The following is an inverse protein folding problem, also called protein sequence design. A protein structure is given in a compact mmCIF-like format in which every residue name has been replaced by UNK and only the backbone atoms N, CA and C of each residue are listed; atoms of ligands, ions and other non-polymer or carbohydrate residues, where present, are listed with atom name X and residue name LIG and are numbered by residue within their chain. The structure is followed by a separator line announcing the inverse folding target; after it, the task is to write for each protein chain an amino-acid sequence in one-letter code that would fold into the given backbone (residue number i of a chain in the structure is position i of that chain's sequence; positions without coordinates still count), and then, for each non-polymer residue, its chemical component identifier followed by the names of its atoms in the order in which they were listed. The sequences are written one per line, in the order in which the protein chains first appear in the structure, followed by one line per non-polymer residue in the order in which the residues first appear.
data_IF_323003773612
#
_entry.id   IF_323003773612
#
_cell.length_a   1.000
_cell.length_b   1.000
_cell.length_c   1.000
_cell.angle_alpha   90.00
_cell.angle_beta   90.00
_cell.angle_gamma   90.00
#
_symmetry.space_group_name_H-M   'P 1'
#
loop_
_entity.id
_entity.type
_entity.pdbx_description
1 polymer ?
#
# COMPACT_ATOMS: atom_id res chain seq x y z
N UNK A 1 -5.71 5.18 -29.51
CA UNK A 1 -6.34 5.35 -28.29
C UNK A 1 -4.86 5.48 -27.28
N UNK A 2 -4.03 6.51 -27.09
CA UNK A 2 -3.05 6.73 -26.29
C UNK A 2 -3.74 6.80 -24.66
N UNK A 3 -3.24 5.58 -23.95
CA UNK A 3 -4.28 5.46 -22.43
C UNK A 3 -3.58 7.08 -21.68
N UNK A 4 -3.91 7.38 -21.01
CA UNK A 4 -3.47 9.04 -20.55
C UNK A 4 -2.76 8.23 -19.09
N UNK A 5 -1.54 8.23 -19.14
CA UNK A 5 -0.52 7.77 -18.54
C UNK A 5 -0.68 8.70 -17.35
N UNK A 6 -0.74 8.88 -16.25
CA UNK A 6 -0.32 10.12 -15.14
C UNK A 6 1.85 10.59 -15.75
N UNK A 7 1.95 11.40 -16.21
CA UNK A 7 3.00 12.09 -16.43
C UNK A 7 4.02 10.55 -16.07
N UNK A 8 5.19 10.14 -16.66
CA UNK A 8 6.19 9.49 -15.78
C UNK A 8 7.03 10.38 -14.57
N UNK A 9 6.56 12.03 -14.68
CA UNK A 9 7.37 12.51 -13.52
C UNK A 9 6.45 13.13 -12.64
N UNK A 10 4.98 13.28 -12.77
CA UNK A 10 3.84 12.86 -11.62
C UNK A 10 4.05 11.48 -11.22
N UNK A 11 4.58 10.47 -11.50
CA UNK A 11 4.32 9.17 -10.58
C UNK A 11 5.76 9.10 -9.92
N UNK A 12 6.91 9.01 -10.15
CA UNK A 12 7.93 9.54 -9.48
C UNK A 12 7.63 10.65 -8.24
N UNK A 13 7.14 11.85 -8.52
CA UNK A 13 6.91 12.71 -7.76
C UNK A 13 6.14 12.12 -6.59
N UNK A 14 4.89 11.14 -6.71
CA UNK A 14 3.71 10.59 -5.91
C UNK A 14 4.53 9.78 -5.07
N UNK A 15 5.46 8.76 -5.46
CA UNK A 15 6.41 8.01 -4.89
C UNK A 15 7.15 8.35 -4.09
N UNK A 16 7.93 9.53 -4.26
CA UNK A 16 8.93 9.92 -3.59
C UNK A 16 8.83 10.74 -2.25
N UNK A 17 7.03 11.29 -2.26
CA UNK A 17 6.31 12.44 -1.50
C UNK A 17 5.90 11.44 -0.70
N UNK A 18 5.11 9.85 -1.15
CA UNK A 18 4.89 8.94 -0.08
C UNK A 18 6.24 8.45 0.53
N UNK A 19 7.34 8.18 -0.13
CA UNK A 19 8.64 7.70 0.84
C UNK A 19 8.97 8.31 2.08
N UNK A 20 8.70 10.13 1.56
CA UNK A 20 9.23 10.45 2.48
C UNK A 20 8.59 11.27 3.78
N UNK A 21 6.97 11.13 3.37
CA UNK A 21 6.31 11.13 4.34
C UNK A 21 6.28 10.48 5.25
N UNK A 22 6.34 8.80 4.71
CA UNK A 22 6.94 7.55 5.34
C UNK A 22 8.20 7.79 6.35
N UNK A 23 9.13 8.10 5.71
CA UNK A 23 10.53 8.47 6.56
C UNK A 23 10.57 9.49 7.59
N UNK A 24 10.03 10.77 6.89
CA UNK A 24 10.43 11.63 7.66
C UNK A 24 9.37 12.29 8.82
N UNK A 25 8.01 12.07 7.85
CA UNK A 25 7.06 12.24 9.47
C UNK A 25 6.50 11.12 10.21
N UNK A 26 6.38 10.13 9.30
CA UNK A 26 5.72 8.81 10.26
C UNK A 26 6.72 8.19 11.33
N UNK A 27 7.70 7.75 10.07
CA UNK A 27 8.47 7.36 11.71
C UNK A 27 9.62 8.17 12.46
N UNK A 28 10.19 9.31 11.35
CA UNK A 28 11.02 10.32 12.55
C UNK A 28 9.41 10.89 13.58
N UNK A 29 8.23 11.03 13.39
CA UNK A 29 7.62 11.72 14.42
C UNK A 29 7.70 10.68 15.73
N UNK A 30 7.92 9.62 15.77
CA UNK A 30 7.91 8.71 17.06
C UNK A 30 9.15 8.47 17.38
N UNK A 31 10.12 9.47 16.80
CA UNK A 31 11.62 9.41 17.77
C UNK A 31 11.72 10.54 18.13
N UNK A 32 11.24 11.75 17.56
CA UNK A 32 11.52 13.49 17.84
C UNK A 32 10.42 13.90 18.50
N UNK A 33 9.12 13.62 18.47
CA UNK A 33 7.55 13.82 18.65
C UNK A 33 8.24 13.68 20.37
N UNK A 34 7.86 14.59 21.33
CA UNK A 34 7.12 14.02 22.64
C UNK A 34 5.87 13.73 22.46
N UNK A 35 5.36 13.18 23.70
CA UNK A 35 3.59 12.87 23.85
C UNK A 35 2.74 14.08 23.48
N UNK A 36 3.66 15.42 24.07
CA UNK A 36 3.07 16.71 24.00
C UNK A 36 4.18 17.79 23.54
N UNK A 37 4.09 17.95 21.47
CA UNK A 37 4.97 18.90 21.08
C UNK A 37 4.79 20.53 21.79
N UNK A 38 5.51 21.03 22.88
CA UNK A 38 5.80 22.00 22.99
C UNK A 38 6.40 23.21 21.73
N UNK A 39 6.36 24.09 21.93
CA UNK A 39 7.12 24.75 20.62
C UNK A 39 8.32 24.20 20.13
N UNK A 40 8.78 24.73 18.91
CA UNK A 40 9.50 24.72 17.93
C UNK A 40 9.68 23.50 17.19
N UNK A 41 10.50 23.43 16.38
CA UNK A 41 10.98 22.36 15.38
C UNK A 41 9.72 20.82 15.47
N UNK A 42 9.43 20.24 16.85
CA UNK A 42 9.07 19.32 16.84
C UNK A 42 7.18 19.49 16.48
N UNK A 43 6.97 20.64 16.89
CA UNK A 43 5.85 21.19 16.49
C UNK A 43 5.44 21.18 14.79
N UNK A 44 6.55 22.07 14.06
CA UNK A 44 6.70 22.46 12.75
C UNK A 44 6.38 20.51 12.33
N UNK A 45 7.43 19.78 12.41
CA UNK A 45 7.36 18.70 12.27
C UNK A 45 5.57 17.69 12.06
N UNK A 46 5.56 18.36 13.22
CA UNK A 46 3.42 17.74 13.30
C UNK A 46 2.52 17.76 12.56
N UNK A 47 2.56 19.48 12.61
CA UNK A 47 1.98 20.43 11.22
C UNK A 47 2.27 20.12 10.02
N UNK A 48 3.21 19.72 9.83
CA UNK A 48 3.56 19.31 8.13
C UNK A 48 3.02 17.62 7.96
N UNK A 49 3.54 16.72 8.93
CA UNK A 49 2.60 15.66 9.13
C UNK A 49 1.06 15.90 9.07
N UNK A 50 0.37 16.32 9.51
CA UNK A 50 -1.02 16.74 9.62
C UNK A 50 -1.36 17.04 8.38
N UNK A 51 -0.65 18.14 7.76
CA UNK A 51 -0.86 18.65 6.23
C UNK A 51 -0.81 17.43 5.64
N UNK A 52 0.50 16.72 5.11
CA UNK A 52 0.48 15.47 4.79
C UNK A 52 -0.11 14.40 4.38
N UNK A 53 -0.38 14.38 5.83
CA UNK A 53 -1.88 13.25 5.80
C UNK A 53 -3.55 13.69 5.14
N UNK A 54 -3.64 14.89 5.43
CA UNK A 54 -4.96 15.67 5.07
C UNK A 54 -4.77 15.08 3.66
N UNK A 55 -3.49 15.93 3.02
CA UNK A 55 -3.41 16.09 1.41
C UNK A 55 -3.30 14.47 0.76
N UNK A 56 -3.01 13.29 1.39
CA UNK A 56 -2.93 12.55 1.46
C UNK A 56 -4.36 11.56 1.11
N UNK A 57 -5.16 12.42 2.48
CA UNK A 57 -6.77 11.90 2.44
C UNK A 57 -7.08 12.22 0.60
N UNK A 58 -7.35 13.68 0.61
CA UNK A 58 -7.86 14.81 -0.57
C UNK A 58 -7.27 13.84 -2.18
N UNK A 59 -6.00 13.80 -1.87
CA UNK A 59 -5.67 12.48 -3.21
C UNK A 59 -5.51 11.43 -3.22
N UNK A 60 -5.87 10.97 -2.18
CA UNK A 60 -6.46 9.30 -2.03
C UNK A 60 -8.36 9.07 -2.76
N UNK A 61 -8.90 9.84 -2.40
CA UNK A 61 -10.33 10.77 -2.75
C UNK A 61 -10.03 10.34 -4.46
N UNK A 62 -9.46 11.33 -4.83
CA UNK A 62 -9.17 11.38 -6.20
C UNK A 62 -8.44 10.06 -7.34
N UNK A 63 -8.07 9.64 -6.32
CA UNK A 63 -6.78 8.61 -6.92
C UNK A 63 -8.03 7.07 -7.35
N UNK A 64 -9.06 7.13 -6.40
CA UNK A 64 -10.52 6.19 -6.14
C UNK A 64 -11.09 6.11 -6.99
N UNK A 65 -11.71 7.89 -7.10
CA UNK A 65 -12.47 8.22 -8.50
C UNK A 65 -11.89 7.83 -9.61
N UNK A 66 -10.48 8.45 -9.59
CA UNK A 66 -10.13 7.96 -10.95
C UNK A 66 -10.01 6.73 -10.88
N UNK A 67 -9.88 5.71 -10.53
CA UNK A 67 -10.21 4.47 -10.72
C UNK A 67 -11.37 3.99 -11.19
N UNK A 68 -12.58 4.17 -10.35
CA UNK A 68 -13.96 4.12 -10.68
C UNK A 68 -14.41 4.44 -12.23
N UNK A 69 -14.19 5.34 -12.54
CA UNK A 69 -14.38 6.27 -13.20
C UNK A 69 -13.59 5.49 -15.05
N UNK A 70 -12.26 5.02 -14.79
CA UNK A 70 -11.76 4.09 -15.72
C UNK A 70 -12.82 2.70 -15.71
N UNK A 71 -12.94 2.18 -14.04
CA UNK A 71 -13.54 0.73 -14.54
C UNK A 71 -15.12 1.10 -15.30
N UNK A 72 -15.63 2.31 -15.49
CA UNK A 72 -16.89 2.77 -15.72
C UNK A 72 -16.44 2.59 -17.34
N UNK A 73 -15.57 3.30 -18.13
CA UNK A 73 -15.24 3.48 -19.16
C UNK A 73 -14.30 2.24 -19.83
N UNK A 74 -14.38 1.38 -18.68
CA UNK A 74 -13.92 -0.24 -19.53
C UNK A 74 -12.46 -0.42 -20.12
N UNK A 75 -11.56 0.73 -19.45
CA UNK A 75 -10.25 0.18 -18.92
C UNK A 75 -9.78 0.00 -17.83
N UNK A 76 -10.15 -1.03 -17.16
CA UNK A 76 -9.57 -1.35 -15.54
C UNK A 76 -9.28 -2.61 -15.65
N UNK A 77 -8.67 -2.97 -14.14
CA UNK A 77 -8.51 -4.19 -13.54
C UNK A 77 -9.75 -5.06 -13.84
N UNK A 78 -10.72 -4.80 -13.52
CA UNK A 78 -11.94 -5.64 -13.49
C UNK A 78 -12.65 -5.77 -14.77
N UNK A 79 -12.94 -7.40 -14.43
CA UNK A 79 -13.81 -7.85 -15.76
C UNK A 79 -14.98 -7.53 -16.03
N UNK A 80 -15.68 -7.24 -17.10
CA UNK A 80 -16.92 -6.57 -17.18
C UNK A 80 -18.34 -7.08 -16.49
N UNK A 81 -18.38 -8.28 -15.89
CA UNK A 81 -19.26 -8.80 -14.83
C UNK A 81 -19.40 -7.62 -13.70
N UNK A 82 -17.88 -7.58 -13.11
CA UNK A 82 -17.81 -6.86 -11.65
C UNK A 82 -17.91 -5.44 -12.45
N UNK A 83 -18.03 -4.76 -13.23
CA UNK A 83 -17.64 -3.26 -13.19
C UNK A 83 -19.01 -2.24 -12.35
N UNK A 84 -19.85 -2.93 -12.49
CA UNK A 84 -21.33 -2.49 -12.40
C UNK A 84 -20.91 -2.37 -10.13
N UNK A 85 -21.12 -3.59 -10.10
CA UNK A 85 -20.76 -3.58 -8.82
C UNK A 85 -20.07 -2.68 -8.05
N UNK A 86 -18.53 -3.17 -8.79
CA UNK A 86 -17.52 -2.35 -8.20
C UNK A 86 -17.71 -0.36 -8.74
N UNK A 87 -18.19 -0.05 -9.15
CA UNK A 87 -18.42 1.16 -9.54
C UNK A 87 -19.31 2.08 -8.53
N UNK A 88 -20.48 1.34 -8.52
CA UNK A 88 -21.73 1.65 -7.25
C UNK A 88 -21.24 1.42 -6.01
N UNK A 89 -20.29 0.53 -5.33
CA UNK A 89 -19.79 0.19 -4.07
C UNK A 89 -18.35 1.44 -4.34
N UNK A 90 -18.24 1.62 -5.14
CA UNK A 90 -17.17 2.72 -5.24
C UNK A 90 -17.19 4.16 -5.09
N UNK A 91 -18.82 4.85 -5.40
CA UNK A 91 -19.05 5.60 -5.91
C UNK A 91 -19.62 6.24 -4.53
N UNK A 92 -20.21 4.91 -3.23
CA UNK A 92 -20.84 4.72 -1.63
C UNK A 92 -19.31 5.48 -0.87
N UNK A 93 -18.53 4.58 -1.50
CA UNK A 93 -17.57 4.38 -0.40
C UNK A 93 -16.54 5.40 -1.33
N UNK A 94 -16.67 6.83 -2.30
CA UNK A 94 -15.90 7.41 -2.39
C UNK A 94 -16.52 9.33 -1.67
N UNK A 95 -18.17 8.60 -1.87
CA UNK A 95 -19.10 10.14 -1.22
C UNK A 95 -19.09 9.62 0.32
N UNK A 96 -18.89 8.74 1.13
CA UNK A 96 -18.50 8.60 2.63
C UNK A 96 -17.31 9.08 2.96
N UNK A 97 -16.33 8.58 2.12
CA UNK A 97 -14.80 9.20 2.20
C UNK A 97 -14.26 11.05 2.34
N UNK A 98 -15.29 11.08 1.30
CA UNK A 98 -15.85 12.81 0.73
C UNK A 98 -16.16 13.45 2.25
N UNK A 99 -17.10 12.93 2.87
CA UNK A 99 -17.60 13.46 3.96
C UNK A 99 -17.04 13.59 5.47
N UNK A 100 -15.99 12.48 5.40
CA UNK A 100 -15.34 12.68 6.30
C UNK A 100 -14.06 13.09 6.55
N UNK A 101 -13.34 13.52 5.04
CA UNK A 101 -12.23 14.19 4.87
C UNK A 101 -12.78 15.55 4.96
N UNK A 102 -14.12 15.80 4.76
CA UNK A 102 -14.32 17.58 4.89
C UNK A 102 -14.58 17.05 6.14
N UNK A 103 -14.65 16.69 7.26
CA UNK A 103 -15.35 16.73 8.26
C UNK A 103 -16.80 17.19 8.75
N UNK A 104 -17.95 16.55 7.67
CA UNK A 104 -19.00 16.83 8.22
C UNK A 104 -19.30 15.86 8.86
N UNK A 105 -20.48 16.41 9.46
CA UNK A 105 -21.62 15.43 10.87
C UNK A 105 -22.39 14.36 10.21
N UNK A 106 -21.65 13.40 10.76
CA UNK A 106 -21.62 11.70 9.89
C UNK A 106 -22.36 10.76 11.31
N UNK A 107 -23.18 10.16 10.94
CA UNK A 107 -23.67 9.28 12.03
C UNK A 107 -22.88 8.17 12.31
N UNK A 108 -22.21 7.11 13.70
CA UNK A 108 -21.64 6.91 13.86
C UNK A 108 -21.71 5.45 13.06
N UNK A 109 -22.50 5.25 12.74
CA UNK A 109 -22.47 3.94 11.83
C UNK A 109 -22.31 4.45 10.62
N UNK A 110 -21.49 5.39 9.86
CA UNK A 110 -20.70 5.83 8.82
C UNK A 110 -19.56 5.30 8.83
N UNK A 111 -18.84 5.34 9.63
CA UNK A 111 -17.59 4.65 9.77
C UNK A 111 -17.70 2.96 9.59
N UNK A 112 -18.50 2.54 10.03
CA UNK A 112 -19.06 1.20 9.66
C UNK A 112 -19.05 0.67 8.06
N UNK A 113 -20.26 1.99 7.73
CA UNK A 113 -20.57 1.23 5.98
C UNK A 113 -18.81 2.05 4.96
N UNK A 114 -18.55 2.92 5.84
CA UNK A 114 -17.11 2.84 5.01
C UNK A 114 -15.70 2.07 4.95
N UNK A 115 -15.97 1.22 6.33
CA UNK A 115 -14.73 0.17 6.53
C UNK A 115 -15.48 -1.30 5.46
N UNK A 116 -16.81 -1.37 5.71
CA UNK A 116 -17.27 -2.69 4.63
C UNK A 116 -17.31 -2.88 3.51
N UNK A 117 -17.49 -0.85 2.82
CA UNK A 117 -17.25 -0.63 1.20
C UNK A 117 -15.91 -0.79 1.12
N UNK A 118 -15.09 -0.40 2.01
CA UNK A 118 -13.28 -0.31 1.71
C UNK A 118 -13.05 -2.17 1.68
N UNK A 119 -13.73 -2.88 2.38
CA UNK A 119 -13.24 -4.22 2.58
C UNK A 119 -14.09 -4.96 0.78
N UNK A 120 -14.73 -4.67 0.73
CA UNK A 120 -15.66 -5.24 -0.80
C UNK A 120 -14.53 -4.46 -1.85
N UNK A 121 -14.01 -3.18 -1.75
CA UNK A 121 -13.56 -2.85 -2.78
C UNK A 121 -11.92 -3.64 -3.14
N UNK A 122 -11.35 -3.76 -1.15
CA UNK A 122 -10.18 -4.65 -1.96
C UNK A 122 -10.42 -5.62 -2.47
N UNK A 123 -10.96 -6.99 -2.22
CA UNK A 123 -11.42 -7.97 -2.42
C UNK A 123 -11.94 -8.24 -3.87
N UNK A 124 -12.24 -6.85 -4.43
CA UNK A 124 -12.47 -6.57 -5.68
C UNK A 124 -11.50 -6.40 -6.86
N UNK A 125 -10.86 -5.47 -6.01
CA UNK A 125 -9.29 -5.53 -6.50
C UNK A 125 -8.41 -6.67 -6.44
N UNK A 126 -8.20 -7.33 -5.23
CA UNK A 126 -7.47 -8.57 -5.54
C UNK A 126 -8.07 -9.40 -6.28
N UNK A 127 -9.56 -10.09 -6.50
CA UNK A 127 -9.78 -10.66 -7.32
C UNK A 127 -10.17 -10.13 -8.91
N UNK A 128 -10.17 -9.27 -9.12
CA UNK A 128 -10.12 -8.54 -10.79
C UNK A 128 -8.72 -8.82 -11.17
N UNK A 129 -7.54 -8.73 -9.91
CA UNK A 129 -6.15 -8.93 -10.27
C UNK A 129 -5.53 -10.13 -10.93
N UNK A 130 -6.71 -11.19 -10.29
CA UNK A 130 -6.43 -12.50 -10.74
C UNK A 130 -6.82 -12.80 -12.22
N UNK A 131 -7.74 -12.51 -12.79
CA UNK A 131 -8.27 -12.40 -14.25
C UNK A 131 -7.30 -11.57 -15.33
N UNK A 132 -6.19 -10.89 -14.79
CA UNK A 132 -5.25 -9.79 -15.53
C UNK A 132 -3.79 -11.16 -15.61
N UNK A 133 -3.58 -10.24 -16.78
CA UNK A 133 -1.98 -11.21 -17.43
C UNK A 133 -0.99 -10.40 -16.65
N UNK A 134 -0.48 -10.59 -15.40
CA UNK A 134 0.36 -10.02 -14.86
C UNK A 134 1.26 -10.75 -13.42
N UNK A 135 2.18 -10.83 -13.48
CA UNK A 135 3.36 -11.54 -12.87
C UNK A 135 2.89 -12.20 -11.22
N UNK A 136 2.63 -13.33 -11.14
CA UNK A 136 2.45 -14.22 -9.97
C UNK A 136 2.59 -13.35 -8.47
N UNK A 137 3.67 -13.09 -8.79
CA UNK A 137 4.18 -12.24 -7.04
C UNK A 137 3.39 -11.28 -7.10
N UNK A 138 3.00 -10.47 -7.98
CA UNK A 138 2.02 -9.20 -7.64
C UNK A 138 1.06 -9.36 -7.62
N UNK A 139 0.20 -10.14 -8.19
CA UNK A 139 -1.07 -11.12 -7.55
C UNK A 139 -1.59 -11.21 -6.04
N UNK A 140 -0.23 -11.88 -5.84
CA UNK A 140 0.46 -12.79 -4.61
C UNK A 140 0.33 -11.38 -3.72
N UNK A 141 1.13 -10.33 -3.66
CA UNK A 141 1.03 -9.35 -2.88
C UNK A 141 0.24 -8.22 -2.90
N UNK A 142 -0.77 -8.01 -3.76
CA UNK A 142 -1.99 -7.32 -3.91
C UNK A 142 -3.05 -8.33 -2.77
N UNK A 143 -2.76 -9.54 -2.76
CA UNK A 143 -4.01 -10.10 -2.32
C UNK A 143 -4.11 -10.19 -0.72
N UNK A 144 -2.20 -10.35 -0.29
CA UNK A 144 -1.42 -10.66 0.60
C UNK A 144 -2.19 -8.79 1.43
N UNK A 145 -2.34 -7.94 0.91
CA UNK A 145 -2.45 -6.51 1.79
C UNK A 145 -4.03 -6.64 1.37
N UNK A 146 -4.73 -7.20 0.36
CA UNK A 146 -6.46 -7.18 0.86
C UNK A 146 -6.89 -8.11 1.83
N UNK A 147 -6.44 -9.06 2.12
CA UNK A 147 -6.63 -10.34 2.94
C UNK A 147 -6.85 -9.69 4.48
N UNK A 148 -6.04 -8.92 4.93
CA UNK A 148 -5.77 -8.59 6.42
C UNK A 148 -7.64 -6.99 6.02
N UNK A 149 -7.48 -6.46 5.12
CA UNK A 149 -8.57 -5.20 5.49
C UNK A 149 -9.99 -6.22 5.10
N UNK A 150 -10.09 -7.16 4.80
CA UNK A 150 -11.21 -7.83 4.55
C UNK A 150 -11.28 -8.57 6.33
N UNK A 151 -10.45 -8.93 6.56
CA UNK A 151 -10.55 -10.24 8.24
C UNK A 151 -10.84 -8.85 8.74
N UNK A 152 -10.14 -7.78 9.16
CA UNK A 152 -10.43 -6.84 10.07
C UNK A 152 -11.97 -6.32 9.91
N UNK A 153 -12.23 -6.03 9.15
CA UNK A 153 -13.53 -6.08 8.55
C UNK A 153 -15.06 -7.00 8.98
N UNK A 154 -14.93 -8.28 8.51
CA UNK A 154 -15.02 -9.27 9.13
C UNK A 154 -15.29 -9.61 10.94
N UNK A 155 -13.98 -9.33 11.33
CA UNK A 155 -13.81 -9.60 12.83
C UNK A 155 -15.12 -8.18 13.18
N UNK A 156 -14.93 -6.62 13.00
CA UNK A 156 -16.03 -5.81 13.33
C UNK A 156 -17.39 -6.05 13.41
N UNK A 157 -17.55 -6.82 12.00
CA UNK A 157 -19.17 -7.51 11.78
C UNK A 157 -19.38 -8.52 12.95
N UNK A 158 -18.47 -9.63 13.06
CA UNK A 158 -18.65 -10.87 14.23
C UNK A 158 -19.00 -10.16 15.60
N UNK A 159 -17.96 -9.07 15.75
CA UNK A 159 -18.19 -8.25 17.14
C UNK A 159 -19.75 -7.72 17.17
N UNK A 160 -20.34 -7.27 16.09
CA UNK A 160 -21.65 -6.38 16.23
C UNK A 160 -22.59 -7.84 16.57
N UNK A 161 -21.97 -8.74 15.69
CA UNK A 161 -23.29 -9.81 16.21
C UNK A 161 -23.27 -10.58 17.07
N UNK A 162 -22.85 -10.09 18.45
CA UNK A 162 -22.55 -10.43 19.51
C UNK A 162 -21.83 -11.93 19.65
N UNK A 163 -20.62 -11.71 19.10
CA UNK A 163 -19.26 -13.04 18.53
C UNK A 163 -18.74 -12.87 20.70
N UNK A 164 -18.43 -13.97 20.87
CA UNK A 164 -16.99 -14.06 21.80
C UNK A 164 -15.97 -12.55 21.61
N UNK A 165 -15.92 -12.32 22.95
CA UNK A 165 -14.93 -11.12 22.79
C UNK A 165 -13.39 -11.54 22.50
N UNK A 166 -13.09 -12.91 22.70
CA UNK A 166 -11.78 -13.51 22.82
C UNK A 166 -11.59 -13.96 21.11
N UNK A 167 -13.00 -14.18 20.35
CA UNK A 167 -12.99 -14.59 19.04
C UNK A 167 -12.82 -13.53 18.18
N UNK A 168 -12.90 -11.80 18.71
CA UNK A 168 -13.16 -11.03 17.73
C UNK A 168 -11.36 -10.16 18.33
N UNK A 169 -11.43 -10.80 19.27
CA UNK A 169 -9.99 -10.44 19.58
C UNK A 169 -8.94 -11.05 19.20
N UNK A 170 -9.34 -12.41 18.78
CA UNK A 170 -7.96 -13.30 17.66
C UNK A 170 -8.05 -12.74 16.36
N UNK A 171 -9.57 -12.72 15.90
CA UNK A 171 -9.62 -11.95 14.49
C UNK A 171 -8.83 -10.79 14.26
N UNK A 172 -8.88 -10.13 15.52
CA UNK A 172 -7.68 -8.74 14.93
C UNK A 172 -6.57 -8.71 15.34
N UNK A 173 -6.15 -9.64 16.16
CA UNK A 173 -4.41 -10.26 16.11
C UNK A 173 -4.34 -10.36 14.73
N UNK A 174 -5.39 -11.21 14.24
CA UNK A 174 -4.64 -12.29 12.79
C UNK A 174 -4.42 -11.35 11.69
N UNK A 175 -5.70 -10.33 11.73
CA UNK A 175 -5.47 -9.25 10.70
C UNK A 175 -4.42 -8.13 11.12
N UNK A 176 -4.24 -8.00 11.72
CA UNK A 176 -3.02 -7.09 12.20
C UNK A 176 -1.19 -7.75 11.90
N UNK A 177 -1.13 -9.40 12.18
CA UNK A 177 0.24 -9.72 12.19
C UNK A 177 -0.27 -10.21 10.39
N UNK A 178 -1.48 -10.32 9.41
CA UNK A 178 -1.24 -10.42 8.35
C UNK A 178 -0.87 -9.34 7.28
N UNK A 179 -0.97 -8.14 8.32
CA UNK A 179 -0.82 -6.97 7.66
C UNK A 179 0.88 -6.69 7.53
N UNK A 180 1.39 -7.29 8.77
CA UNK A 180 2.93 -7.18 8.80
C UNK A 180 3.57 -7.93 7.73
N UNK A 181 2.97 -9.43 7.87
CA UNK A 181 3.23 -10.40 6.92
C UNK A 181 3.73 -9.78 5.66
N UNK A 182 2.28 -9.34 4.92
CA UNK A 182 2.56 -8.97 3.60
C UNK A 182 3.43 -7.68 3.76
N UNK A 183 3.46 -6.52 4.72
CA UNK A 183 4.58 -5.57 4.27
C UNK A 183 5.74 -5.81 4.96
N UNK A 184 6.33 -7.06 5.27
CA UNK A 184 8.01 -7.88 5.31
C UNK A 184 7.89 -8.91 4.00
N UNK A 185 7.02 -9.62 3.72
CA UNK A 185 6.81 -10.07 1.92
C UNK A 185 7.10 -9.32 0.35
N UNK A 186 6.30 -7.89 0.88
CA UNK A 186 6.70 -6.58 0.13
C UNK A 186 7.98 -6.70 -0.24
N UNK A 187 9.34 -6.68 0.03
CA UNK A 187 10.49 -6.69 -0.55
C UNK A 187 11.02 -7.76 -1.09
N UNK A 188 10.19 -8.76 -1.18
CA UNK A 188 10.61 -10.04 -2.17
C UNK A 188 9.21 -9.77 -3.20
N UNK A 189 8.08 -9.93 -3.08
CA UNK A 189 7.21 -9.71 -4.02
C UNK A 189 7.38 -8.84 -4.73
N UNK A 190 7.32 -7.62 -4.29
CA UNK A 190 7.51 -6.06 -5.67
C UNK A 190 8.61 -5.83 -5.74
N UNK A 191 10.03 -5.68 -5.10
CA UNK A 191 11.18 -5.01 -5.51
C UNK A 191 11.62 -6.01 -6.79
N UNK A 192 12.28 -5.17 -7.65
CA UNK A 192 12.65 -5.80 -8.73
C UNK A 192 14.02 -5.82 -8.81
N UNK A 193 14.20 -6.98 -9.12
CA UNK A 193 16.00 -7.19 -9.43
C UNK A 193 16.71 -5.92 -9.40
N UNK A 194 17.66 -5.92 -8.57
CA UNK A 194 18.50 -4.24 -8.70
C UNK A 194 19.76 -4.29 -10.07
N UNK A 195 18.81 -3.57 -10.81
CA UNK A 195 20.27 -3.39 -12.07
C UNK A 195 20.85 -2.87 -12.41
N UNK A 196 20.68 -1.37 -11.26
CA UNK A 196 21.88 -0.35 -11.53
C UNK A 196 22.43 0.26 -9.85
N UNK A 197 23.32 0.49 -9.80
CA UNK A 197 24.29 0.71 -8.51
C UNK A 197 23.91 2.06 -7.54
N UNK A 198 23.01 2.55 -8.17
CA UNK A 198 22.55 3.84 -8.17
C UNK A 198 21.04 3.19 -7.00
N UNK A 199 20.68 1.93 -7.98
CA UNK A 199 19.29 1.78 -6.84
C UNK A 199 19.65 0.93 -6.04
N UNK A 200 20.83 0.04 -5.94
CA UNK A 200 21.44 -0.65 -4.87
C UNK A 200 21.19 0.29 -3.88
N UNK A 201 22.14 1.61 -3.78
CA UNK A 201 22.56 2.96 -3.38
C UNK A 201 20.85 3.41 -2.43
N UNK A 202 20.13 3.84 -2.98
CA UNK A 202 18.71 4.17 -2.83
C UNK A 202 18.13 3.38 -1.95
N UNK A 203 17.77 2.17 -2.16
CA UNK A 203 17.51 1.10 -1.73
C UNK A 203 18.33 0.76 -0.03
N UNK A 204 19.30 0.42 0.03
CA UNK A 204 20.51 0.81 0.99
C UNK A 204 20.49 1.78 2.13
N UNK A 205 20.37 3.35 1.77
CA UNK A 205 20.22 4.20 2.09
C UNK A 205 18.65 4.30 2.79
N UNK A 206 17.42 4.06 2.02
CA UNK A 206 16.12 3.79 2.41
C UNK A 206 15.93 2.76 4.09
N UNK A 207 16.12 1.99 3.70
CA UNK A 207 16.65 0.71 4.28
C UNK A 207 17.65 0.59 5.96
N UNK A 208 18.61 1.50 5.95
CA UNK A 208 19.85 1.85 6.92
C UNK A 208 18.77 2.97 7.65
N UNK A 209 18.23 4.23 6.90
CA UNK A 209 17.40 5.43 7.48
C UNK A 209 16.15 5.23 8.29
N UNK A 210 15.35 4.01 7.28
CA UNK A 210 14.46 3.35 8.33
C UNK A 210 14.62 2.39 9.66
N UNK A 211 15.76 1.51 9.41
CA UNK A 211 16.48 0.88 10.73
C UNK A 211 16.24 1.72 11.97
N UNK A 212 17.56 2.50 11.55
CA UNK A 212 17.76 3.65 12.34
C UNK A 212 16.71 4.51 13.62
N UNK A 213 15.33 5.19 12.58
CA UNK A 213 14.99 5.51 13.05
C UNK A 213 13.66 4.66 14.26
N UNK A 214 13.83 3.36 13.52
CA UNK A 214 13.00 2.22 14.01
C UNK A 214 13.47 2.24 15.50
N UNK A 215 15.12 1.47 15.38
CA UNK A 215 15.83 1.23 16.07
C UNK A 215 15.72 2.62 17.85
N UNK A 216 16.28 4.10 17.34
CA UNK A 216 15.94 4.91 17.77
C UNK A 216 14.12 5.23 18.54
N UNK A 217 13.42 4.94 18.00
CA UNK A 217 12.07 4.79 18.24
C UNK A 217 12.03 3.78 19.83
N UNK A 218 12.79 2.78 19.16
CA UNK A 218 13.04 1.73 21.05
C UNK A 218 13.36 1.69 21.75
N UNK A 219 14.64 2.59 21.52
CA UNK A 219 15.51 2.77 22.79
C UNK A 219 14.84 3.86 23.69
N UNK A 220 14.53 4.72 23.00
CA UNK A 220 13.57 5.78 23.49
C UNK A 220 12.28 5.92 24.30
N UNK A 221 11.56 4.93 23.82
CA UNK A 221 10.30 3.83 24.32
C UNK A 221 10.69 3.51 25.65
N UNK A 222 12.03 2.67 25.16
CA UNK A 222 11.96 1.66 26.78
C UNK A 222 11.26 -0.06 26.84
N UNK A 223 10.04 0.05 26.02
CA UNK A 223 9.19 -0.94 26.04
C UNK A 223 8.86 -1.35 25.08
N UNK A 224 8.18 -2.45 24.53
CA UNK A 224 7.62 -3.03 23.47
C UNK A 224 5.81 -2.79 23.78
N UNK A 225 5.46 -2.44 24.97
CA UNK A 225 4.14 -2.42 24.46
C UNK A 225 3.80 -0.47 24.15
N UNK A 226 4.64 0.29 23.87
CA UNK A 226 5.03 1.50 23.87
C UNK A 226 5.28 1.43 22.27
N UNK A 227 5.86 0.57 21.80
CA UNK A 227 6.47 0.51 20.22
C UNK A 227 5.11 0.08 19.42
N UNK A 228 4.91 -0.44 20.15
CA UNK A 228 3.20 -1.66 19.87
C UNK A 228 2.07 -0.57 19.65
N UNK A 229 2.41 -0.01 20.68
CA UNK A 229 1.35 0.97 20.50
C UNK A 229 1.60 2.28 19.99
N UNK A 230 2.83 2.72 19.24
CA UNK A 230 3.29 3.31 18.25
C UNK A 230 2.74 2.99 17.09
N UNK A 231 2.79 1.95 17.01
CA UNK A 231 2.47 1.39 15.16
C UNK A 231 0.35 1.12 15.16
N UNK A 232 -0.27 1.54 16.16
CA UNK A 232 -1.22 1.55 15.90
C UNK A 232 -1.92 0.38 16.30
N UNK A 233 -1.17 -0.65 17.24
CA UNK A 233 -1.24 -1.91 17.51
C UNK A 233 -1.90 -2.28 18.44
N UNK A 234 -3.39 -1.96 18.46
CA UNK A 234 -4.02 -2.50 19.98
C UNK A 234 -4.06 -4.09 20.42
N UNK A 235 -2.79 -3.98 21.05
CA UNK A 235 -2.85 -5.42 21.23
C UNK A 235 -3.52 -5.42 22.94
N UNK A 236 -4.54 -6.36 23.11
CA UNK A 236 -4.36 -7.16 24.83
C UNK A 236 -3.53 -8.20 25.17
N UNK A 237 -2.70 -8.18 24.59
CA UNK A 237 -1.26 -8.81 24.69
C UNK A 237 -0.61 -8.30 26.04
N UNK A 238 -0.76 -9.41 27.43
CA UNK A 238 0.08 -8.48 28.38
C UNK A 238 1.63 -8.52 27.82
N UNK A 239 2.35 -7.43 27.22
CA UNK A 239 3.53 -7.30 26.68
C UNK A 239 4.55 -7.21 27.97
N UNK A 240 4.45 -8.19 28.55
CA UNK A 240 5.90 -8.64 29.45
C UNK A 240 6.73 -8.40 28.48
N UNK A 241 7.80 -8.33 28.96
CA UNK A 241 9.11 -8.10 28.34
C UNK A 241 9.56 -9.90 27.88
N UNK A 242 9.10 -10.67 27.45
CA UNK A 242 9.13 -12.14 27.23
C UNK A 242 9.65 -12.22 25.50
N UNK A 243 9.96 -13.25 25.51
CA UNK A 243 10.64 -13.35 24.12
C UNK A 243 9.88 -13.43 22.69
N UNK A 244 8.41 -13.35 23.10
CA UNK A 244 7.14 -13.19 22.16
C UNK A 244 6.97 -11.88 21.97
N UNK A 245 7.00 -10.95 22.94
CA UNK A 245 6.92 -9.80 22.46
C UNK A 245 7.76 -9.18 22.05
N UNK A 246 9.54 -9.55 22.48
CA UNK A 246 10.60 -9.20 21.50
C UNK A 246 10.62 -9.72 19.83
N UNK A 247 10.35 -11.06 19.63
CA UNK A 247 9.92 -11.33 18.33
C UNK A 247 8.97 -10.40 17.49
N UNK A 248 7.94 -9.99 18.14
CA UNK A 248 6.73 -9.03 17.48
C UNK A 248 7.79 -7.65 17.10
N UNK A 249 8.05 -7.32 18.22
CA UNK A 249 8.83 -6.16 17.84
C UNK A 249 9.70 -5.88 16.37
N UNK A 250 10.53 -7.44 16.32
CA UNK A 250 11.68 -7.63 15.44
C UNK A 250 10.82 -7.86 14.29
N UNK A 251 9.89 -8.04 14.20
CA UNK A 251 8.92 -8.90 13.02
C UNK A 251 8.43 -7.30 12.14
N UNK A 252 7.52 -6.27 13.14
CA UNK A 252 6.88 -4.96 12.88
C UNK A 252 8.43 -4.49 12.61
N UNK A 253 9.59 -4.69 12.89
CA UNK A 253 10.48 -3.54 12.55
C UNK A 253 10.78 -4.19 11.13
N UNK A 254 10.87 -5.45 10.73
CA UNK A 254 11.91 -5.50 9.67
C UNK A 254 10.40 -5.43 8.90
N UNK A 255 9.01 -5.31 8.66
CA UNK A 255 8.45 -5.33 7.99
C UNK A 255 8.11 -3.87 7.45
N UNK A 256 8.05 -2.82 8.11
CA UNK A 256 8.58 -1.88 7.90
C UNK A 256 9.81 -1.49 6.79
N UNK A 257 10.92 -1.88 7.54
CA UNK A 257 12.20 -1.85 6.36
C UNK A 257 11.94 -2.27 5.10
N UNK A 258 11.55 -3.82 5.33
CA UNK A 258 11.25 -4.19 3.78
C UNK A 258 10.00 -3.49 3.02
N UNK A 259 9.48 -2.89 3.70
CA UNK A 259 8.14 -1.83 3.05
C UNK A 259 9.25 -1.28 2.36
N UNK A 260 9.88 -0.39 3.24
CA UNK A 260 10.57 0.96 2.73
C UNK A 260 11.90 0.24 1.97
N UNK A 261 12.53 -0.50 1.64
CA UNK A 261 13.22 -0.76 0.62
C UNK A 261 12.70 -1.59 -0.49
N UNK A 262 11.40 -1.92 -0.48
CA UNK A 262 11.01 -2.17 -1.70
C UNK A 262 10.19 -1.01 -1.90
N UNK A 263 9.68 0.25 -1.71
CA UNK A 263 9.57 1.76 -2.39
C UNK A 263 10.76 2.24 -2.94
N UNK A 264 11.47 2.22 -2.40
CA UNK A 264 12.60 2.59 -2.61
C UNK A 264 13.44 1.85 -3.64
N UNK A 265 13.67 0.39 -3.95
CA UNK A 265 13.59 -0.20 -5.62
C UNK A 265 12.88 0.16 -6.44
N UNK A 266 11.78 0.60 -6.19
CA UNK A 266 10.41 0.45 -7.48
C UNK A 266 10.56 1.99 -7.53
N UNK A 267 11.18 3.26 -6.91
CA UNK A 267 11.04 4.41 -7.22
C UNK A 267 12.42 4.83 -8.37
N UNK A 268 13.18 4.31 -8.81
CA UNK A 268 14.24 4.56 -9.27
C UNK A 268 14.03 3.37 -10.66
N UNK A 269 12.49 2.91 -10.35
CA UNK A 269 12.11 2.12 -12.13
C UNK A 269 11.34 2.85 -12.88
N UNK A 270 10.51 2.70 -13.77
CA UNK A 270 9.66 2.98 -14.87
C UNK A 270 8.39 3.29 -14.27
N UNK A 271 7.27 3.99 -14.97
CA UNK A 271 6.04 4.51 -14.25
C UNK A 271 5.42 3.40 -13.44
N UNK A 272 5.44 2.03 -13.85
CA UNK A 272 5.04 0.69 -13.12
C UNK A 272 5.68 0.49 -12.20
N UNK A 273 6.53 0.39 -12.04
CA UNK A 273 7.41 0.00 -10.61
C UNK A 273 7.32 1.71 -9.62
N UNK A 274 7.28 3.02 -10.16
CA UNK A 274 6.65 3.95 -9.45
C UNK A 274 5.26 3.67 -8.69
N UNK A 275 4.41 3.13 -9.27
CA UNK A 275 3.26 3.03 -8.87
C UNK A 275 3.16 1.83 -7.82
N UNK A 276 4.17 0.83 -8.17
CA UNK A 276 4.14 -0.29 -7.08
C UNK A 276 5.14 0.43 -6.01
N UNK A 277 6.03 1.31 -5.95
CA UNK A 277 6.33 2.44 -4.87
C UNK A 277 5.60 2.26 -3.84
N UNK A 278 4.67 3.80 -4.83
CA UNK A 278 3.86 4.68 -4.23
C UNK A 278 2.24 3.50 -3.61
N UNK A 279 2.30 2.45 -4.14
CA UNK A 279 1.46 1.71 -3.43
C UNK A 279 1.83 0.94 -2.29
N UNK A 280 3.01 0.33 -2.46
CA UNK A 280 3.61 -0.14 -0.69
C UNK A 280 3.77 0.97 0.21
N UNK A 281 4.22 1.86 -0.12
CA UNK A 281 4.19 2.71 1.20
C UNK A 281 3.24 3.48 1.54
N UNK A 282 2.23 3.92 0.71
CA UNK A 282 0.82 4.04 1.48
C UNK A 282 0.56 3.05 2.28
N UNK A 283 0.59 1.88 1.91
CA UNK A 283 0.09 0.99 2.76
C UNK A 283 1.37 0.57 3.88
N UNK A 284 1.95 0.83 3.80
CA UNK A 284 2.79 0.83 5.05
C UNK A 284 2.62 2.42 6.19
N UNK A 285 2.05 3.48 5.60
CA UNK A 285 1.70 4.78 5.83
C UNK A 285 0.61 4.57 6.74
N UNK A 286 -0.54 3.74 5.52
CA UNK A 286 -2.37 3.85 5.99
C UNK A 286 -2.22 3.35 7.91
N UNK A 287 -1.19 2.10 8.10
CA UNK A 287 -1.09 1.59 9.68
C UNK A 287 -0.81 3.09 10.97
N UNK A 288 -0.29 4.61 10.14
CA UNK A 288 -0.14 5.63 11.32
C UNK A 288 -1.14 6.19 11.45
N UNK A 289 -2.04 6.28 10.27
CA UNK A 289 -3.10 6.85 10.73
C UNK A 289 -4.29 6.80 11.79
N UNK A 290 -4.50 8.45 12.57
CA UNK A 290 -5.19 8.63 13.59
C UNK A 290 -6.57 7.77 12.96
N UNK A 291 -6.81 8.94 11.69
CA UNK A 291 -8.67 8.86 11.65
C UNK A 291 -8.43 7.42 11.07
N UNK A 292 -9.35 6.80 10.93
CA UNK A 292 -9.90 5.65 10.17
C UNK A 292 -10.49 6.04 8.73
N UNK A 293 -11.15 7.30 8.33
CA UNK A 293 -10.71 7.81 7.44
C UNK A 293 -10.03 7.73 6.29
N UNK A 294 -8.98 8.67 6.56
CA UNK A 294 -7.66 8.52 6.69
C UNK A 294 -7.05 6.84 6.21
N UNK A 295 -7.40 5.83 7.29
CA UNK A 295 -6.61 4.93 7.09
C UNK A 295 -7.21 4.33 5.99
N UNK A 296 -8.43 4.07 5.94
CA UNK A 296 -8.84 3.24 4.69
C UNK A 296 -8.84 3.87 3.45
N UNK A 297 -8.85 5.03 3.50
CA UNK A 297 -8.19 5.96 1.92
C UNK A 297 -6.77 5.64 1.61
N UNK A 298 -5.87 5.94 2.25
CA UNK A 298 -4.10 5.52 2.41
C UNK A 298 -4.43 3.52 2.00
N UNK A 299 -5.11 2.88 2.89
CA UNK A 299 -4.95 1.55 2.27
C UNK A 299 -5.70 1.28 0.93
N UNK A 300 -6.96 1.93 0.76
CA UNK A 300 -7.43 0.98 -0.63
C UNK A 300 -6.31 1.95 -1.78
N UNK A 301 -6.37 2.96 -1.73
CA UNK A 301 -5.08 4.13 -2.91
C UNK A 301 -3.85 3.10 -3.02
N UNK A 302 -3.54 2.47 -1.92
CA UNK A 302 -2.19 2.06 -1.67
C UNK A 302 -2.51 0.62 -2.33
N UNK A 303 -3.60 0.04 -2.34
CA UNK A 303 -3.93 -1.31 -2.59
C UNK A 303 -4.25 -1.04 -4.44
N UNK A 304 -4.76 -0.18 -4.90
CA UNK A 304 -5.18 0.68 -6.00
C UNK A 304 -4.16 0.50 -6.98
N UNK A 305 -3.08 1.59 -6.18
CA UNK A 305 -1.80 1.65 -7.25
C UNK A 305 -0.97 0.32 -7.53
N UNK A 306 -0.61 -0.37 -6.16
CA UNK A 306 -0.03 -1.84 -6.63
C UNK A 306 -0.90 -2.49 -7.91
N UNK A 307 -1.99 -2.64 -7.63
CA UNK A 307 -2.79 -3.26 -8.73
C UNK A 307 -2.16 -2.76 -10.44
N UNK A 308 -2.95 -1.32 -10.25
CA UNK A 308 -2.35 -0.46 -11.76
C UNK A 308 -1.19 -1.14 -12.24
N UNK A 309 -0.14 -0.94 -10.97
CA UNK A 309 1.39 -1.15 -11.56
C UNK A 309 1.54 -2.62 -11.89
N UNK A 310 0.61 -3.50 -11.35
CA UNK A 310 1.13 -5.15 -12.04
C UNK A 310 0.41 -5.33 -12.97
N UNK A 311 -0.65 -4.49 -13.63
CA UNK A 311 -1.27 -4.86 -14.79
C UNK A 311 -0.72 -3.96 -15.53
N UNK A 312 0.44 -3.04 -15.54
CA UNK A 312 1.25 -2.64 -16.64
C UNK A 312 2.72 -2.69 -16.49
N UNK A 313 2.90 -3.38 -15.54
CA UNK A 313 4.26 -4.65 -15.96
C UNK A 313 3.42 -5.82 -16.70
N UNK A 314 2.64 -6.37 -16.08
CA UNK A 314 1.82 -7.32 -17.55
C UNK A 314 1.39 -6.99 -18.92
N UNK A 315 1.22 -6.04 -19.27
CA UNK A 315 1.33 -5.42 -20.29
C UNK A 315 2.41 -5.26 -21.19
N UNK A 316 3.32 -4.77 -21.05
CA UNK A 316 4.21 -4.44 -20.88
C UNK A 316 5.16 -5.48 -21.26
N UNK A 317 5.28 -6.38 -20.66
CA UNK A 317 5.68 -8.11 -21.29
C UNK A 317 5.17 -9.09 -21.90
N UNK A 318 3.60 -9.01 -22.33
CA UNK A 318 2.97 -9.35 -23.21
C UNK A 318 3.29 -8.50 -24.72
N UNK A 319 3.58 -7.09 -25.00
CA UNK A 319 4.03 -6.33 -25.94
C UNK A 319 5.20 -6.60 -26.16
N UNK A 320 6.22 -6.80 -25.12
CA UNK A 320 7.45 -7.41 -25.67
C UNK A 320 7.66 -8.68 -26.45
N UNK A 321 6.99 -9.61 -25.61
CA UNK A 321 7.28 -10.52 -26.29
C UNK A 321 6.58 -10.84 -27.84
N UNK A 322 5.76 -10.55 -28.25
CA UNK A 322 4.96 -10.03 -29.25
C UNK A 322 5.56 -9.54 -30.36
N UNK A 323 6.57 -8.66 -29.99
CA UNK A 323 7.31 -8.16 -30.73
C UNK A 323 8.28 -9.18 -30.89
N UNK A 324 9.14 -10.27 -30.19
CA UNK A 324 10.25 -10.76 -30.20
C UNK A 324 9.80 -11.57 -31.11
N UNK A 325 8.72 -12.20 -31.20
CA UNK A 325 7.91 -13.53 -32.15
C UNK A 325 8.18 -12.56 -33.46
N UNK A 326 7.75 -11.67 -33.80
CA UNK A 326 7.87 -11.11 -35.30
C UNK A 326 9.33 -10.31 -35.45
N UNK A 327 9.86 -10.90 -35.51
CA UNK A 327 11.58 -10.75 -35.80
C UNK A 327 11.37 -11.45 -37.20
N UNK A 328 11.85 -11.10 -37.99
CA UNK A 328 11.77 -11.31 -39.91
C UNK A 328 12.40 -12.78 -39.76
N UNK A 329 12.72 -13.85 -40.49
CA UNK A 329 12.85 -14.61 -40.78
C UNK A 329 13.82 -14.05 -41.79
N UNK A 330 15.24 -14.33 -41.86
CA UNK A 330 16.43 -14.01 -42.34
C UNK A 330 16.31 -14.61 -43.55
N UNK A 331 16.21 -13.32 -44.33
CA UNK A 331 15.62 -13.39 -46.14
C UNK A 331 16.82 -13.73 -46.83
N UNK A 332 17.97 -14.72 -45.88
CA UNK A 332 19.33 -14.84 -46.41
C UNK A 332 19.50 -16.29 -46.96
N UNK A 333 18.53 -17.33 -46.36
CA UNK A 333 18.14 -18.59 -46.58
C UNK A 333 17.46 -19.28 -48.46
N UNK A 334 17.04 -18.12 -49.43
CA UNK A 334 17.11 -18.26 -50.37
C UNK A 334 17.28 -18.03 -51.58
N UNK A 335 18.68 -17.72 -51.42
CA UNK A 335 19.71 -17.31 -52.34
C UNK A 335 20.94 -18.25 -52.69
N UNK A 336 21.16 -19.14 -52.32
CA UNK A 336 21.98 -20.17 -52.34
C UNK A 336 21.67 -21.78 -53.48
N UNK A 337 20.68 -21.80 -54.14
CA UNK A 337 20.10 -22.74 -54.84
C UNK A 337 20.03 -22.15 -56.24
N UNK A 338 20.59 -20.94 -57.34
CA UNK A 338 20.23 -20.97 -58.60
C UNK A 338 22.26 -20.97 -58.95
N UNK A 339 22.93 -21.14 -58.85
CA UNK A 339 24.04 -21.77 -59.71
C UNK A 339 24.73 -22.63 -59.43
N UNK A 340 23.94 -23.82 -60.08
CA UNK A 340 24.50 -24.95 -60.09
C UNK A 340 23.56 -25.55 -61.42
#
# INVERSE_FOLDING_TARGET
MQKAIPSPNLTAVLAAAALADLLLFRLASHVFLPSQPTWGVARVLADIGLFMSNLGGVLGVVLVATVLSRALRGDTIFPHSMRITVSSIGLFFVLLATAGVLALPVPDRFVSYLRISHAFLAGFVAAGLWHRRCPIRLKLAVTLFAAPIVLQTATMFCQRMGWSASLVGQGGRTAQASTFLALLLSGVLISPRPRRGLQVAVMLGAGLISLALLALAMVRYFGLAQVVALYGLHFDLPVTAGVVGKLYAAMVMAAYVSATVAGAACLTGDAASRLLAYGVVLLATAGHQIEATNQTLFSLCGLCALALGAVRLGDVAVAGAARGSAAPSDPLSHQAHEDA
#
